data_IF_409918006585
#
_entry.id   IF_409918006585
#
_cell.length_a   1.000
_cell.length_b   1.000
_cell.length_c   1.000
_cell.angle_alpha   90.00
_cell.angle_beta   90.00
_cell.angle_gamma   90.00
#
_symmetry.space_group_name_H-M   'P 1'
#
loop_
_entity.id
_entity.type
_entity.pdbx_description
1 polymer ?
#
# COMPACT_ATOMS: atom_id res chain seq x y z
N UNK A 1 15.05 7.10 -1.62
CA UNK A 1 15.21 7.07 0.14
C UNK A 1 14.19 5.96 0.96
N UNK A 2 14.45 5.24 1.58
CA UNK A 2 13.27 4.54 2.14
C UNK A 2 12.22 5.17 2.53
N UNK A 3 10.74 4.99 1.96
CA UNK A 3 9.72 5.55 2.71
C UNK A 3 8.65 4.55 3.22
N UNK A 4 7.40 4.80 4.07
CA UNK A 4 6.29 3.96 4.13
C UNK A 4 5.44 5.06 3.32
N UNK A 5 4.48 4.00 2.76
CA UNK A 5 3.58 4.47 1.52
C UNK A 5 2.77 3.88 1.51
N UNK A 6 0.90 3.49 1.17
CA UNK A 6 0.33 3.28 0.65
C UNK A 6 0.63 2.84 -0.54
N UNK A 7 0.83 1.33 -0.86
CA UNK A 7 0.35 0.56 -1.77
C UNK A 7 -1.25 0.55 -2.36
N UNK A 8 -1.87 0.61 -3.75
CA UNK A 8 -2.86 0.61 -3.57
C UNK A 8 -3.34 -0.73 -4.73
N UNK A 9 -4.37 -1.22 -3.82
CA UNK A 9 -5.10 -2.41 -4.03
C UNK A 9 -6.49 -2.42 -4.46
N UNK A 10 -6.97 -3.58 -4.72
CA UNK A 10 -8.63 -3.78 -4.73
C UNK A 10 -8.72 -3.28 -6.59
N UNK A 11 -10.12 -3.55 -6.03
CA UNK A 11 -10.90 -2.84 -7.74
C UNK A 11 -11.67 -1.63 -7.96
N UNK A 12 -11.97 -1.52 -9.13
CA UNK A 12 -12.51 0.03 -9.28
C UNK A 12 -13.23 0.33 -8.14
N UNK A 13 -13.42 1.39 -7.86
CA UNK A 13 -14.65 1.74 -6.88
C UNK A 13 -14.33 1.24 -5.56
N UNK A 14 -13.64 0.15 -5.16
CA UNK A 14 -13.26 -0.54 -3.91
C UNK A 14 -11.51 -0.61 -3.09
N UNK A 15 -11.45 0.53 -2.54
CA UNK A 15 -9.81 0.80 -2.64
C UNK A 15 -9.48 0.03 -1.36
N UNK A 16 -8.21 -0.77 -1.48
CA UNK A 16 -7.62 -1.44 -0.04
C UNK A 16 -6.66 -0.99 -0.45
N UNK A 17 -5.55 -0.49 0.69
CA UNK A 17 -3.89 -0.26 0.85
C UNK A 17 -3.21 -1.24 1.40
N UNK A 18 -1.92 -1.84 0.92
CA UNK A 18 -1.18 -2.33 1.62
C UNK A 18 0.13 -0.79 2.28
N UNK A 19 -0.08 -1.30 3.54
CA UNK A 19 1.33 -0.33 4.48
C UNK A 19 2.11 -0.92 4.36
N UNK A 20 3.65 -0.46 3.40
CA UNK A 20 4.65 -1.08 2.65
C UNK A 20 5.81 -0.27 2.74
N UNK A 21 7.09 -0.73 3.46
CA UNK A 21 8.51 -0.09 3.19
C UNK A 21 8.62 -0.24 1.90
N UNK A 22 9.43 0.89 1.58
CA UNK A 22 10.13 0.83 -0.13
C UNK A 22 10.88 1.56 -0.43
N UNK A 23 11.92 1.87 -1.15
CA UNK A 23 12.17 2.62 -1.97
C UNK A 23 11.30 3.47 -2.72
N UNK A 24 11.69 4.52 -2.52
CA UNK A 24 10.69 6.04 -3.20
C UNK A 24 10.99 5.77 -4.62
N UNK A 25 11.97 4.87 -5.43
CA UNK A 25 12.27 5.25 -6.64
C UNK A 25 11.05 3.91 -7.35
N UNK A 26 11.05 2.92 -6.38
CA UNK A 26 9.53 1.73 -7.19
C UNK A 26 8.34 2.29 -6.92
N UNK A 27 7.92 1.42 -8.44
CA UNK A 27 6.66 1.94 -8.52
C UNK A 27 5.28 1.83 -7.18
N UNK A 28 4.52 2.63 -6.94
CA UNK A 28 3.03 2.13 -6.30
C UNK A 28 3.17 1.05 -5.50
N UNK A 29 3.18 0.35 -6.48
CA UNK A 29 2.24 -1.37 -6.14
C UNK A 29 3.29 -2.17 -6.80
N UNK A 30 4.93 -1.78 -7.00
CA UNK A 30 5.73 -2.93 -7.15
C UNK A 30 6.61 -3.42 -6.56
N UNK A 31 7.57 -4.08 -5.87
CA UNK A 31 8.62 -4.61 -5.00
C UNK A 31 8.86 -3.53 -3.71
N UNK A 32 8.21 -4.22 -2.52
CA UNK A 32 8.69 -3.54 -1.41
C UNK A 32 9.89 -4.10 -0.76
N UNK A 33 10.39 -3.93 0.36
CA UNK A 33 11.43 -4.55 1.49
C UNK A 33 10.66 -5.26 2.36
N UNK A 34 9.47 -4.57 2.90
CA UNK A 34 8.12 -5.11 4.12
C UNK A 34 6.94 -4.77 4.13
N UNK A 35 6.31 -5.58 4.33
CA UNK A 35 4.68 -5.11 4.51
C UNK A 35 4.61 -4.59 5.85
N UNK A 36 4.03 -3.72 6.37
CA UNK A 36 3.91 -3.50 8.02
C UNK A 36 2.62 -3.88 8.28
N UNK A 37 1.49 -3.81 7.09
CA UNK A 37 0.04 -3.99 7.46
C UNK A 37 -1.11 -3.73 5.95
N UNK A 38 -2.12 -3.08 6.58
CA UNK A 38 -3.25 -3.18 5.59
C UNK A 38 -4.38 -1.66 6.34
N UNK A 39 -4.64 -1.25 5.25
CA UNK A 39 -5.78 -0.21 5.27
C UNK A 39 -6.96 -0.50 4.77
N UNK A 40 -8.12 -0.28 5.21
CA UNK A 40 -8.87 -0.60 4.41
C UNK A 40 -10.46 0.40 4.61
N UNK A 41 -10.15 1.73 3.77
CA UNK A 41 -11.23 2.91 4.22
C UNK A 41 -12.71 2.50 4.06
N UNK A 42 -13.21 1.11 3.39
CA UNK A 42 -14.42 0.53 3.36
C UNK A 42 -15.05 -0.33 4.06
N UNK A 43 -14.14 -0.55 5.15
CA UNK A 43 -14.29 -1.28 6.61
C UNK A 43 -14.91 -0.67 7.26
N UNK A 44 -16.79 -1.34 7.37
CA UNK A 44 -17.53 -0.84 8.47
C UNK A 44 -17.58 -1.78 9.61
N UNK A 45 -17.25 -1.33 10.77
CA UNK A 45 -17.54 -2.43 12.09
C UNK A 45 -18.77 -2.41 12.84
#
# INVERSE_FOLDING_TARGET
MVTIRLARGGAKKRPFYHVVVTDSRNRRDGRYIERLGFFNPGAVG
#
